data_IF_654511622156
#
_entry.id   IF_654511622156
#
_cell.length_a   1.000
_cell.length_b   1.000
_cell.length_c   1.000
_cell.angle_alpha   90.00
_cell.angle_beta   90.00
_cell.angle_gamma   90.00
#
_symmetry.space_group_name_H-M   'P 1'
#
loop_
_entity.id
_entity.type
_entity.pdbx_description
1 polymer ?
#
# COMPACT_ATOMS: atom_id res chain seq x y z
N UNK A 1 -47.97 21.07 -61.60
CA UNK A 1 -47.05 21.03 -60.78
C UNK A 1 -46.52 20.04 -59.94
N UNK A 2 -45.05 19.65 -59.99
CA UNK A 2 -44.68 18.40 -59.99
C UNK A 2 -43.67 19.03 -58.43
N UNK A 3 -44.07 18.07 -57.15
CA UNK A 3 -43.19 18.59 -55.90
C UNK A 3 -42.35 16.77 -56.12
N UNK A 4 -41.41 18.00 -55.74
CA UNK A 4 -39.87 16.92 -56.20
C UNK A 4 -39.86 16.85 -54.46
N UNK A 5 -39.91 15.83 -53.61
CA UNK A 5 -39.07 15.79 -52.26
C UNK A 5 -36.91 14.81 -52.77
N UNK A 6 -36.27 16.00 -52.05
CA UNK A 6 -35.39 16.18 -51.78
C UNK A 6 -34.90 15.23 -50.56
N UNK A 7 -34.66 13.85 -50.80
CA UNK A 7 -34.24 12.49 -50.10
C UNK A 7 -32.59 13.35 -49.59
N UNK A 8 -32.30 13.39 -48.32
CA UNK A 8 -30.95 14.58 -47.77
C UNK A 8 -30.69 12.55 -47.63
N UNK A 9 -30.33 12.17 -48.11
CA UNK A 9 -28.24 10.81 -47.88
C UNK A 9 -28.07 12.18 -46.74
N UNK A 10 -28.54 11.22 -45.59
CA UNK A 10 -26.76 11.69 -44.43
C UNK A 10 -26.09 10.06 -44.26
N UNK A 11 -25.25 10.49 -45.13
CA UNK A 11 -23.82 9.56 -44.91
C UNK A 11 -23.15 9.54 -43.57
N UNK A 12 -23.67 8.46 -42.88
CA UNK A 12 -23.02 8.08 -41.47
C UNK A 12 -22.08 8.03 -41.94
N UNK A 13 -20.71 8.76 -41.44
CA UNK A 13 -19.23 8.14 -41.52
C UNK A 13 -19.11 7.65 -40.36
N UNK A 14 -19.14 5.96 -40.64
CA UNK A 14 -18.77 4.98 -40.13
C UNK A 14 -17.12 5.39 -39.91
N UNK A 15 -16.81 6.01 -38.94
CA UNK A 15 -15.17 5.71 -38.26
C UNK A 15 -14.73 4.28 -38.50
N UNK A 16 -14.33 3.86 -39.25
CA UNK A 16 -13.81 2.25 -38.80
C UNK A 16 -12.11 3.10 -37.83
N UNK A 17 -12.20 3.00 -36.62
CA UNK A 17 -11.10 2.84 -35.90
C UNK A 17 -10.35 1.58 -36.66
N UNK A 18 -9.63 1.78 -37.59
CA UNK A 18 -8.70 0.49 -37.78
C UNK A 18 -7.62 0.81 -36.43
N UNK A 19 -8.13 -0.56 -35.11
CA UNK A 19 -7.49 -0.38 -34.29
C UNK A 19 -5.83 -0.74 -34.90
N UNK A 20 -4.81 -0.15 -35.20
CA UNK A 20 -3.56 -0.82 -34.95
C UNK A 20 -2.96 -1.83 -34.28
N UNK A 21 -3.43 -2.93 -34.87
CA UNK A 21 -2.94 -4.30 -33.63
C UNK A 21 -1.30 -4.07 -33.87
N UNK A 22 -0.72 -4.01 -32.54
CA UNK A 22 0.35 -4.21 -32.05
C UNK A 22 1.10 -5.03 -32.60
N UNK A 23 1.79 -5.27 -33.39
CA UNK A 23 3.20 -6.40 -33.41
C UNK A 23 4.29 -6.31 -32.39
N UNK A 24 4.59 -7.62 -31.72
CA UNK A 24 5.24 -7.54 -31.06
C UNK A 24 6.23 -8.01 -31.47
N UNK A 25 8.10 -8.55 -30.78
CA UNK A 25 8.73 -9.93 -31.21
C UNK A 25 9.65 -9.46 -29.37
N UNK A 26 10.10 -11.07 -29.57
CA UNK A 26 10.68 -11.02 -28.29
C UNK A 26 12.50 -11.72 -28.86
N UNK A 27 13.20 -10.67 -28.71
CA UNK A 27 14.16 -11.45 -28.50
C UNK A 27 15.31 -11.92 -27.22
N UNK A 28 15.24 -12.86 -27.12
CA UNK A 28 15.87 -13.58 -25.97
C UNK A 28 17.30 -14.16 -25.68
N UNK A 29 17.90 -13.67 -25.01
CA UNK A 29 19.72 -14.32 -24.59
C UNK A 29 19.34 -15.39 -23.66
N UNK A 30 19.82 -16.67 -23.47
CA UNK A 30 19.27 -17.62 -22.27
C UNK A 30 20.72 -17.80 -22.24
N UNK A 31 21.57 -18.15 -22.71
CA UNK A 31 22.93 -18.72 -22.16
C UNK A 31 23.29 -20.20 -22.75
N UNK A 32 24.61 -20.60 -22.92
CA UNK A 32 24.70 -22.01 -23.94
C UNK A 32 23.78 -23.43 -22.90
N UNK A 33 23.74 -22.87 -21.86
CA UNK A 33 23.52 -23.92 -20.67
C UNK A 33 21.83 -24.76 -20.86
N UNK A 34 21.13 -23.30 -21.29
CA UNK A 34 19.87 -23.55 -22.10
C UNK A 34 19.68 -24.17 -23.31
N UNK A 35 20.08 -24.35 -24.15
CA UNK A 35 20.94 -25.02 -25.55
C UNK A 35 19.50 -26.55 -25.29
N UNK A 36 18.87 -26.58 -26.38
CA UNK A 36 17.92 -27.55 -26.67
C UNK A 36 16.86 -27.45 -25.74
N UNK A 37 16.73 -27.08 -24.45
CA UNK A 37 15.45 -26.84 -23.29
C UNK A 37 14.06 -25.50 -23.99
N UNK A 38 12.99 -25.79 -23.50
CA UNK A 38 12.19 -25.23 -24.32
C UNK A 38 11.65 -24.14 -23.33
N UNK A 39 11.33 -23.17 -23.79
CA UNK A 39 11.05 -22.30 -23.14
C UNK A 39 9.44 -21.85 -23.53
N UNK A 40 8.80 -21.82 -22.50
CA UNK A 40 7.33 -21.48 -22.49
C UNK A 40 6.48 -20.17 -22.42
N UNK A 41 6.35 -19.43 -23.42
CA UNK A 41 5.64 -17.59 -23.11
C UNK A 41 3.96 -18.16 -22.84
N UNK A 42 4.26 -17.77 -21.25
CA UNK A 42 2.74 -17.56 -20.85
C UNK A 42 1.95 -16.08 -20.16
N UNK A 43 0.84 -16.04 -20.03
CA UNK A 43 0.64 -14.47 -19.83
C UNK A 43 -0.05 -14.94 -18.50
N UNK A 44 -0.18 -14.15 -17.70
CA UNK A 44 -0.11 -14.30 -16.13
C UNK A 44 -1.67 -14.08 -15.82
N UNK A 45 -2.19 -13.87 -16.76
CA UNK A 45 -4.17 -13.66 -16.88
C UNK A 45 -4.66 -14.14 -17.93
N UNK A 46 -5.81 -14.42 -18.43
CA UNK A 46 -6.49 -14.85 -19.08
C UNK A 46 -7.42 -13.48 -19.98
N UNK A 47 -7.61 -12.09 -19.54
CA UNK A 47 -8.35 -11.59 -19.20
C UNK A 47 -9.47 -11.52 -18.40
N UNK A 48 -9.87 -12.40 -17.72
CA UNK A 48 -11.18 -12.43 -16.85
C UNK A 48 -10.87 -12.92 -15.55
N UNK A 49 -9.79 -13.87 -15.66
CA UNK A 49 -9.55 -14.58 -14.07
C UNK A 49 -7.79 -14.47 -14.24
N UNK A 50 -7.45 -14.20 -12.86
CA UNK A 50 -5.84 -14.33 -12.42
C UNK A 50 -5.58 -16.24 -12.69
N UNK A 51 -5.16 -16.72 -13.97
CA UNK A 51 -5.03 -18.03 -14.41
C UNK A 51 -4.04 -17.71 -15.67
N UNK A 52 -2.41 -18.39 -15.82
CA UNK A 52 -1.82 -18.64 -16.46
C UNK A 52 -2.33 -19.45 -17.65
N UNK A 53 -1.92 -18.55 -18.88
CA UNK A 53 -1.94 -19.10 -19.89
C UNK A 53 -0.89 -19.37 -20.73
N UNK A 54 -0.69 -20.45 -21.23
CA UNK A 54 0.77 -20.87 -22.37
C UNK A 54 0.23 -19.85 -23.61
N UNK A 55 0.93 -19.35 -24.31
CA UNK A 55 0.76 -18.53 -25.48
C UNK A 55 1.70 -19.54 -26.75
N UNK A 56 2.86 -19.60 -26.82
CA UNK A 56 3.80 -20.15 -27.28
C UNK A 56 4.66 -20.68 -26.66
N UNK A 57 5.77 -21.74 -27.50
CA UNK A 57 6.79 -22.39 -26.86
C UNK A 57 8.04 -22.14 -28.04
N UNK A 58 9.26 -22.11 -27.41
CA UNK A 58 10.26 -21.89 -28.38
C UNK A 58 11.71 -22.69 -27.70
N UNK A 59 12.55 -23.80 -28.62
CA UNK A 59 13.38 -23.88 -27.95
C UNK A 59 14.39 -22.87 -28.53
N UNK A 60 15.14 -23.17 -27.60
CA UNK A 60 16.68 -22.58 -27.33
C UNK A 60 17.61 -23.15 -28.33
N UNK A 61 18.32 -22.31 -29.25
CA UNK A 61 19.43 -22.71 -30.19
C UNK A 61 20.50 -21.87 -30.07
N UNK A 62 21.73 -22.29 -29.72
CA UNK A 62 22.87 -21.30 -29.85
C UNK A 62 22.65 -20.14 -28.46
N UNK A 63 22.04 -20.43 -27.29
CA UNK A 63 21.68 -19.83 -26.42
C UNK A 63 20.96 -18.76 -26.53
N UNK A 64 20.14 -18.59 -27.74
CA UNK A 64 19.55 -18.11 -28.30
C UNK A 64 17.58 -18.44 -28.68
N UNK A 65 16.71 -17.54 -28.51
CA UNK A 65 15.28 -18.27 -28.56
C UNK A 65 14.76 -16.37 -29.31
N UNK A 66 13.41 -16.60 -29.61
CA UNK A 66 12.13 -15.69 -30.12
C UNK A 66 11.40 -16.01 -30.14
N UNK A 67 10.28 -15.16 -29.69
CA UNK A 67 9.18 -15.26 -29.55
C UNK A 67 8.36 -14.05 -30.68
N UNK A 68 7.53 -14.10 -31.59
CA UNK A 68 6.20 -12.84 -32.43
C UNK A 68 5.15 -13.03 -32.20
N UNK A 69 4.26 -12.12 -31.96
CA UNK A 69 3.00 -11.70 -32.53
C UNK A 69 2.08 -10.56 -32.68
N UNK A 70 1.07 -10.81 -32.38
CA UNK A 70 0.32 -9.23 -31.88
C UNK A 70 -0.77 -9.44 -30.73
N UNK A 71 -0.53 -8.45 -30.35
CA UNK A 71 -1.24 -7.92 -29.20
C UNK A 71 -2.08 -6.86 -29.09
N UNK A 72 -3.55 -6.41 -29.04
CA UNK A 72 -4.04 -5.23 -29.40
C UNK A 72 -3.94 -4.19 -27.84
N UNK A 73 -4.20 -4.69 -26.82
CA UNK A 73 -3.42 -3.96 -25.58
C UNK A 73 -2.28 -4.50 -25.14
N UNK A 74 -1.44 -3.80 -24.62
CA UNK A 74 0.13 -4.29 -23.63
C UNK A 74 -1.14 -5.80 -22.79
N UNK A 75 0.19 -7.07 -22.71
CA UNK A 75 0.04 -7.69 -20.94
C UNK A 75 0.91 -8.06 -20.55
N UNK A 76 0.83 -8.49 -19.00
CA UNK A 76 2.13 -9.04 -18.34
C UNK A 76 1.99 -10.79 -18.73
N UNK A 77 3.10 -10.60 -19.40
CA UNK A 77 3.65 -12.21 -19.51
C UNK A 77 4.53 -12.69 -18.53
N UNK A 78 5.10 -14.03 -18.67
CA UNK A 78 6.17 -14.39 -18.19
C UNK A 78 6.60 -15.75 -19.22
N UNK A 79 8.23 -15.62 -18.86
CA UNK A 79 9.15 -16.49 -20.05
C UNK A 79 9.42 -17.32 -18.86
N UNK A 80 8.73 -18.83 -19.14
CA UNK A 80 8.95 -19.94 -18.14
C UNK A 80 9.78 -21.49 -18.87
N UNK A 81 11.04 -21.55 -17.66
CA UNK A 81 11.39 -22.95 -18.41
C UNK A 81 10.62 -24.24 -17.68
N UNK A 82 11.23 -25.44 -17.96
CA UNK A 82 10.77 -26.74 -17.64
C UNK A 82 10.67 -26.73 -16.11
N UNK A 83 11.54 -26.16 -14.98
CA UNK A 83 11.93 -25.89 -13.66
C UNK A 83 10.95 -25.25 -13.02
N UNK A 84 10.48 -24.51 -13.81
CA UNK A 84 9.39 -23.54 -13.16
C UNK A 84 10.13 -22.09 -13.12
N UNK A 85 11.19 -21.90 -13.36
CA UNK A 85 11.85 -20.41 -13.52
C UNK A 85 10.99 -19.79 -14.65
N UNK A 86 10.91 -18.34 -13.92
CA UNK A 86 9.86 -17.39 -14.50
C UNK A 86 11.22 -15.91 -14.58
N UNK A 87 10.32 -15.21 -16.06
CA UNK A 87 11.24 -14.12 -16.31
C UNK A 87 9.90 -13.18 -16.57
N UNK A 88 9.90 -11.94 -16.05
CA UNK A 88 8.54 -11.06 -16.35
C UNK A 88 9.24 -10.27 -17.46
N UNK A 89 8.07 -10.17 -18.34
CA UNK A 89 7.88 -9.19 -19.48
C UNK A 89 6.49 -8.20 -19.67
N UNK A 90 6.63 -7.69 -20.21
CA UNK A 90 5.21 -7.09 -20.72
C UNK A 90 5.50 -7.38 -22.27
N UNK A 91 3.94 -7.79 -22.64
CA UNK A 91 3.77 -7.71 -24.46
C UNK A 91 3.35 -6.68 -24.58
N UNK A 92 3.71 -5.68 -25.02
CA UNK A 92 3.90 -4.65 -25.53
C UNK A 92 3.96 -4.52 -27.32
N UNK A 93 3.98 -3.75 -27.70
CA UNK A 93 4.03 -3.40 -29.26
C UNK A 93 5.54 -2.81 -29.55
N UNK A 94 6.22 -3.63 -30.63
CA UNK A 94 8.20 -3.18 -30.21
C UNK A 94 8.64 -4.66 -30.30
N UNK A 95 9.79 -4.18 -30.13
CA UNK A 95 11.08 -5.32 -30.20
C UNK A 95 11.96 -5.07 -28.90
N UNK A 96 10.94 -6.50 -27.96
CA UNK A 96 11.29 -6.77 -26.38
C UNK A 96 13.09 -7.48 -26.61
N UNK A 97 13.83 -7.37 -25.61
CA UNK A 97 15.14 -7.89 -25.90
C UNK A 97 15.08 -8.34 -24.15
N UNK A 98 15.08 -9.75 -24.31
CA UNK A 98 15.50 -10.47 -22.45
C UNK A 98 16.51 -11.22 -22.95
N UNK A 99 16.87 -10.99 -21.37
CA UNK A 99 18.20 -11.67 -21.02
C UNK A 99 17.89 -12.43 -19.84
N UNK A 100 17.91 -13.94 -20.02
CA UNK A 100 17.67 -14.86 -18.64
C UNK A 100 18.98 -14.97 -17.82
N UNK A 101 20.51 -14.25 -18.21
CA UNK A 101 20.93 -14.89 -17.50
C UNK A 101 21.14 -13.40 -16.57
N UNK A 102 21.47 -12.17 -17.09
CA UNK A 102 21.17 -11.04 -16.81
C UNK A 102 19.89 -11.06 -15.71
N UNK A 103 18.82 -11.65 -16.00
CA UNK A 103 17.41 -11.12 -15.99
C UNK A 103 17.44 -9.70 -16.11
N UNK A 104 17.61 -9.36 -17.03
CA UNK A 104 16.97 -7.97 -17.65
C UNK A 104 16.12 -7.94 -19.20
N UNK A 105 15.17 -7.31 -19.00
CA UNK A 105 14.47 -6.74 -20.34
C UNK A 105 14.12 -5.87 -19.97
N UNK A 106 13.91 -5.44 -21.14
CA UNK A 106 13.61 -4.15 -22.44
C UNK A 106 13.69 -3.69 -23.69
N UNK A 107 14.12 -2.93 -24.28
CA UNK A 107 13.75 -2.43 -25.66
C UNK A 107 12.20 -2.32 -26.39
N UNK A 108 11.57 -1.48 -24.78
CA UNK A 108 10.34 -1.24 -25.05
C UNK A 108 10.04 -0.07 -24.10
N UNK A 109 8.80 0.84 -23.45
CA UNK A 109 8.88 1.91 -22.66
C UNK A 109 8.13 0.88 -21.14
N UNK A 110 7.35 0.20 -21.41
CA UNK A 110 6.83 -0.62 -20.48
C UNK A 110 8.42 -1.67 -19.82
N UNK A 111 8.78 -2.02 -20.69
CA UNK A 111 9.97 -3.46 -20.63
C UNK A 111 11.47 -2.35 -19.87
N UNK A 112 11.49 -1.36 -20.32
CA UNK A 112 12.64 -0.98 -19.80
C UNK A 112 12.32 -0.24 -18.06
N UNK A 113 10.92 -0.06 -18.02
CA UNK A 113 10.19 0.66 -16.37
C UNK A 113 10.40 -0.68 -15.85
N UNK A 114 9.73 -1.79 -16.51
CA UNK A 114 9.59 -3.06 -15.49
C UNK A 114 11.28 -3.24 -15.41
N UNK A 115 12.13 -3.60 -15.52
CA UNK A 115 13.27 -3.74 -15.74
C UNK A 115 14.11 -2.94 -14.14
N UNK A 116 14.13 -1.70 -13.97
CA UNK A 116 14.14 -0.85 -13.19
C UNK A 116 13.80 -0.84 -11.80
N UNK A 117 12.45 -1.19 -11.97
CA UNK A 117 11.28 -1.27 -11.13
C UNK A 117 11.58 -2.53 -10.37
N UNK A 118 11.86 -3.45 -11.41
CA UNK A 118 12.11 -4.79 -10.56
C UNK A 118 13.41 -4.73 -9.88
N UNK A 119 14.27 -4.89 -10.39
CA UNK A 119 15.51 -4.53 -9.68
C UNK A 119 15.71 -3.87 -8.38
N UNK A 120 15.21 -3.04 -8.74
CA UNK A 120 14.95 -1.70 -7.35
C UNK A 120 14.37 -2.49 -5.79
N UNK A 121 12.96 -3.42 -6.66
CA UNK A 121 12.82 -3.87 -5.26
C UNK A 121 13.38 -5.64 -5.05
N UNK A 122 13.59 -5.91 -5.92
CA UNK A 122 14.64 -7.34 -5.51
C UNK A 122 16.19 -7.16 -4.89
N UNK A 123 16.58 -5.77 -4.72
CA UNK A 123 17.84 -5.76 -4.13
C UNK A 123 17.04 -5.12 -2.45
N UNK A 124 16.00 -4.59 -2.42
CA UNK A 124 15.31 -4.39 -1.48
C UNK A 124 14.90 -5.62 -0.37
N UNK A 125 14.44 -6.88 -1.31
CA UNK A 125 14.34 -7.79 -0.49
C UNK A 125 15.09 -8.97 -0.29
N UNK A 126 16.30 -8.68 -0.96
CA UNK A 126 17.41 -9.53 -1.22
C UNK A 126 18.24 -9.29 -0.05
N UNK A 127 18.39 -7.75 0.32
CA UNK A 127 19.42 -7.15 1.23
C UNK A 127 18.68 -7.30 2.71
N UNK A 128 16.99 -7.16 2.64
CA UNK A 128 16.51 -7.71 3.99
C UNK A 128 16.43 -9.29 4.68
N UNK A 129 16.71 -9.70 3.27
CA UNK A 129 16.80 -11.78 3.55
C UNK A 129 18.13 -11.66 4.02
N UNK A 130 19.22 -11.31 3.77
CA UNK A 130 20.45 -11.94 4.30
C UNK A 130 20.45 -11.10 5.24
N UNK A 131 19.93 -10.03 6.05
CA UNK A 131 20.05 -8.88 7.41
C UNK A 131 19.43 -10.21 7.88
N UNK A 132 18.13 -10.23 8.18
CA UNK A 132 16.93 -11.32 8.76
C UNK A 132 17.68 -13.06 8.94
N UNK A 133 18.12 -13.01 7.94
CA UNK A 133 18.76 -14.70 7.98
C UNK A 133 20.29 -14.72 8.84
N UNK A 134 21.33 -13.79 9.03
CA UNK A 134 22.09 -13.34 10.01
C UNK A 134 21.47 -13.25 11.56
N UNK A 135 20.45 -13.22 11.59
CA UNK A 135 19.96 -13.03 12.79
C UNK A 135 19.28 -14.02 13.11
N UNK A 136 18.28 -14.76 12.58
CA UNK A 136 17.92 -16.20 12.66
C UNK A 136 19.02 -16.99 13.33
N UNK A 137 20.29 -16.93 13.01
CA UNK A 137 21.07 -18.15 13.95
C UNK A 137 21.45 -17.68 15.12
N UNK A 138 21.34 -15.80 15.70
CA UNK A 138 20.98 -15.86 17.23
C UNK A 138 19.78 -16.15 17.99
N UNK A 139 18.62 -16.17 17.25
CA UNK A 139 16.87 -16.85 18.10
C UNK A 139 16.96 -18.23 18.03
N UNK A 140 17.56 -18.78 16.94
CA UNK A 140 17.50 -20.64 17.03
C UNK A 140 18.48 -20.92 18.22
N UNK A 141 18.90 -20.32 19.07
CA UNK A 141 19.87 -20.73 19.88
C UNK A 141 19.02 -21.04 21.40
N UNK A 142 17.59 -20.46 21.03
CA UNK A 142 16.69 -20.82 22.28
C UNK A 142 16.74 -22.04 22.83
N UNK A 143 16.31 -22.50 24.03
CA UNK A 143 16.25 -23.53 24.93
C UNK A 143 15.38 -24.42 24.05
N UNK A 144 15.89 -25.49 24.01
CA UNK A 144 13.90 -26.62 23.86
C UNK A 144 13.32 -26.38 24.88
N UNK A 145 11.84 -26.27 24.28
CA UNK A 145 10.61 -26.16 25.49
C UNK A 145 9.89 -24.46 25.73
N UNK A 146 11.29 -23.30 25.41
CA UNK A 146 10.71 -22.20 26.31
C UNK A 146 9.53 -21.87 25.07
N UNK A 147 8.87 -21.06 25.60
CA UNK A 147 7.40 -20.41 24.61
C UNK A 147 8.55 -18.62 24.25
N UNK A 148 7.96 -18.21 23.05
CA UNK A 148 8.78 -17.17 22.25
C UNK A 148 8.62 -16.02 23.68
N UNK A 149 7.29 -15.87 23.83
CA UNK A 149 6.96 -14.86 24.75
C UNK A 149 7.73 -14.76 26.31
N UNK A 150 7.83 -15.76 26.76
CA UNK A 150 9.36 -16.28 27.77
C UNK A 150 10.60 -15.84 27.56
N UNK A 151 11.22 -16.03 26.44
CA UNK A 151 12.37 -15.72 25.48
C UNK A 151 12.89 -13.80 25.46
N UNK A 152 11.30 -13.50 24.88
CA UNK A 152 11.73 -11.80 24.70
C UNK A 152 11.54 -11.44 25.84
N UNK A 153 10.95 -11.84 27.35
CA UNK A 153 11.12 -11.44 28.82
C UNK A 153 13.11 -11.48 29.29
N UNK A 154 13.55 -12.80 28.85
CA UNK A 154 14.28 -13.32 29.52
C UNK A 154 15.67 -12.73 29.33
N UNK A 155 15.50 -12.63 28.14
CA UNK A 155 17.25 -12.33 27.22
C UNK A 155 16.78 -11.09 26.18
N UNK A 156 17.16 -9.89 26.66
CA UNK A 156 17.48 -8.41 25.91
C UNK A 156 18.04 -8.15 25.42
N UNK A 157 18.81 -9.42 24.77
CA UNK A 157 19.32 -9.37 23.43
C UNK A 157 18.63 -9.96 22.34
N UNK A 158 18.05 -10.60 22.56
CA UNK A 158 16.99 -11.05 21.97
C UNK A 158 15.74 -10.65 21.51
N UNK A 159 15.49 -10.07 22.72
CA UNK A 159 14.18 -8.65 22.46
C UNK A 159 14.66 -7.58 21.50
N UNK A 160 16.29 -7.48 21.27
CA UNK A 160 16.40 -6.40 20.96
C UNK A 160 16.57 -7.11 19.19
N UNK A 161 17.13 -7.93 18.75
CA UNK A 161 17.02 -8.97 17.73
C UNK A 161 16.11 -8.89 17.16
N UNK A 162 14.82 -9.27 17.95
CA UNK A 162 13.87 -9.16 17.15
C UNK A 162 13.09 -8.24 17.26
N UNK A 163 13.27 -7.09 17.54
CA UNK A 163 12.98 -5.53 17.80
C UNK A 163 12.96 -5.28 15.68
N UNK A 164 14.90 -5.34 16.05
CA UNK A 164 15.59 -5.22 14.87
C UNK A 164 15.04 -5.96 13.70
N UNK A 165 14.29 -6.96 13.58
CA UNK A 165 13.91 -7.60 12.51
C UNK A 165 12.59 -7.31 12.02
N UNK A 166 12.21 -6.85 13.01
CA UNK A 166 10.74 -6.45 13.53
C UNK A 166 11.13 -4.77 12.46
N UNK A 167 11.59 -4.00 12.19
CA UNK A 167 11.56 -2.77 12.03
C UNK A 167 12.23 -2.89 10.49
N UNK A 168 13.07 -3.90 10.30
CA UNK A 168 13.63 -4.20 8.84
C UNK A 168 12.51 -4.70 7.88
N UNK A 169 11.39 -5.90 8.69
CA UNK A 169 10.69 -5.82 8.08
C UNK A 169 9.23 -5.06 7.52
N UNK A 170 8.97 -3.59 8.68
CA UNK A 170 8.32 -2.75 8.43
C UNK A 170 8.86 -1.78 7.39
N UNK A 171 9.98 -1.47 7.44
CA UNK A 171 10.70 -0.96 6.50
C UNK A 171 10.70 -1.42 4.82
N UNK A 172 10.79 -2.89 4.48
CA UNK A 172 11.05 -3.35 3.53
C UNK A 172 9.57 -3.17 2.81
N UNK A 173 8.31 -3.49 3.53
CA UNK A 173 6.88 -2.97 3.26
C UNK A 173 6.96 -2.36 2.82
N UNK A 174 7.41 -1.06 3.34
CA UNK A 174 7.26 0.37 2.81
C UNK A 174 7.88 1.01 1.81
N UNK A 175 9.10 0.15 1.37
CA UNK A 175 9.91 0.49 0.75
C UNK A 175 9.21 -0.34 -0.91
N UNK A 176 8.65 -2.13 -0.50
CA UNK A 176 7.59 -2.56 -1.73
C UNK A 176 6.20 -1.54 -1.97
N UNK A 177 5.56 -1.03 -0.72
CA UNK A 177 4.79 -0.18 -1.21
C UNK A 177 4.98 0.41 -2.04
N UNK A 178 5.55 1.81 -1.81
CA UNK A 178 6.31 2.63 -2.52
C UNK A 178 6.96 2.77 -4.00
N UNK A 179 7.45 0.99 -4.48
CA UNK A 179 7.44 1.06 -5.33
C UNK A 179 5.84 0.33 -6.31
N UNK A 180 4.93 -0.16 -5.36
CA UNK A 180 3.76 -0.12 -6.22
C UNK A 180 3.10 1.03 -6.45
N UNK A 181 3.13 2.27 -5.53
CA UNK A 181 2.39 3.29 -5.94
C UNK A 181 3.15 4.63 -6.78
N UNK A 182 4.07 4.09 -6.80
CA UNK A 182 4.80 5.02 -7.93
C UNK A 182 4.84 4.42 -9.47
N UNK A 183 4.30 3.15 -9.48
CA UNK A 183 3.70 2.38 -10.68
C UNK A 183 2.20 2.11 -10.52
N UNK A 184 1.54 2.81 -9.82
CA UNK A 184 0.06 2.41 -10.13
C UNK A 184 -1.03 2.99 -10.98
N UNK A 185 -0.20 3.77 -12.13
CA UNK A 185 -0.90 4.31 -13.30
C UNK A 185 -0.72 2.72 -14.40
N UNK A 186 0.45 2.00 -14.24
CA UNK A 186 0.84 1.20 -15.20
C UNK A 186 0.84 -0.22 -15.32
N UNK A 187 0.85 -1.15 -16.03
CA UNK A 187 0.96 -2.48 -15.64
C UNK A 187 1.99 -2.90 -15.32
N UNK A 188 3.38 -2.40 -14.98
CA UNK A 188 4.48 -2.29 -13.88
C UNK A 188 3.99 -2.24 -13.12
N UNK A 189 3.21 -1.73 -12.52
CA UNK A 189 2.32 -1.82 -10.79
C UNK A 189 1.76 -3.21 -10.44
N UNK A 190 0.79 -3.20 -11.31
CA UNK A 190 0.16 -4.54 -11.50
C UNK A 190 1.08 -5.87 -11.03
N UNK A 191 1.76 -6.19 -11.94
CA UNK A 191 3.05 -7.23 -12.15
C UNK A 191 3.73 -6.87 -10.55
N UNK A 192 4.23 -5.94 -10.30
CA UNK A 192 4.87 -5.78 -8.60
C UNK A 192 3.90 -6.27 -7.47
N UNK A 193 2.51 -5.70 -7.81
CA UNK A 193 1.83 -6.24 -6.67
C UNK A 193 1.46 -7.39 -6.42
N UNK A 194 1.32 -7.96 -7.83
CA UNK A 194 1.01 -9.67 -8.05
C UNK A 194 2.31 -10.37 -7.49
N UNK A 195 3.55 -9.89 -6.73
CA UNK A 195 4.23 -11.34 -6.49
C UNK A 195 3.88 -11.68 -4.94
N UNK A 196 4.02 -13.03 -5.04
CA UNK A 196 3.42 -13.61 -4.06
C UNK A 196 4.82 -12.56 -2.00
N UNK A 197 6.07 -12.13 -2.44
CA UNK A 197 6.32 -11.60 -1.60
C UNK A 197 6.01 -9.94 -0.96
N UNK A 198 5.07 -9.93 -1.93
CA UNK A 198 4.00 -8.45 -1.60
C UNK A 198 3.21 -8.62 -0.63
N UNK A 199 3.68 -8.38 0.67
CA UNK A 199 2.47 -8.74 1.70
C UNK A 199 2.54 -6.91 2.04
N UNK A 200 0.93 -6.75 2.06
CA UNK A 200 0.79 -5.23 2.01
C UNK A 200 -0.53 -5.68 3.00
N UNK A 201 -0.45 -4.50 4.03
CA UNK A 201 -1.92 -4.23 4.54
C UNK A 201 -2.97 -4.43 3.86
N UNK A 202 -3.75 -4.93 3.85
CA UNK A 202 -5.48 -4.51 3.47
C UNK A 202 -5.68 -3.37 2.91
N UNK A 203 -6.26 -3.13 3.96
CA UNK A 203 -6.55 -1.26 4.31
C UNK A 203 -5.68 -0.65 3.15
N UNK A 204 -4.79 -0.69 3.27
CA UNK A 204 -3.56 0.25 2.41
C UNK A 204 -3.97 0.01 0.58
N UNK A 205 -3.95 -1.37 0.17
CA UNK A 205 -4.79 -1.87 -0.92
C UNK A 205 -5.37 -1.15 -1.41
N UNK A 206 -6.97 -1.32 -0.74
CA UNK A 206 -8.01 -0.47 -1.00
C UNK A 206 -7.62 0.92 -0.74
N UNK A 207 -7.07 1.40 0.14
CA UNK A 207 -7.18 3.05 -0.02
C UNK A 207 -6.13 3.30 -1.97
N UNK A 208 -5.52 2.66 -1.92
CA UNK A 208 -4.27 2.67 -3.47
C UNK A 208 -5.65 2.55 -4.23
N UNK A 209 -6.39 1.97 -3.93
CA UNK A 209 -7.24 1.55 -5.77
C UNK A 209 -8.10 2.34 -5.96
N UNK A 210 -8.53 3.50 -4.81
CA UNK A 210 -9.63 4.88 -4.82
C UNK A 210 -9.02 5.44 -5.79
N UNK A 211 -7.57 5.22 -5.80
CA UNK A 211 -6.72 6.18 -6.42
C UNK A 211 -6.26 6.02 -7.91
N UNK A 212 -5.81 5.09 -7.99
CA UNK A 212 -5.54 4.21 -9.05
C UNK A 212 -5.98 4.32 -10.49
N UNK A 213 -5.19 4.53 -11.47
CA UNK A 213 -5.82 4.36 -13.25
C UNK A 213 -6.40 3.10 -12.85
N UNK A 214 -7.52 3.31 -14.13
CA UNK A 214 -8.00 1.77 -14.67
C UNK A 214 -7.82 0.90 -14.87
N UNK A 215 -6.07 1.17 -15.29
CA UNK A 215 -5.29 -0.02 -15.83
C UNK A 215 -4.37 -0.68 -14.55
N UNK A 216 -4.68 -0.51 -13.48
CA UNK A 216 -4.16 -0.68 -12.33
C UNK A 216 -5.91 -1.52 -11.25
N UNK A 217 -6.51 -0.21 -10.87
CA UNK A 217 -7.50 -1.06 -10.40
C UNK A 217 -8.83 -1.92 -10.74
N UNK A 218 -8.90 -2.00 -11.90
CA UNK A 218 -9.59 -3.21 -12.45
C UNK A 218 -8.75 -3.86 -13.22
N UNK A 219 -7.75 -4.22 -13.21
CA UNK A 219 -7.04 -5.03 -13.54
C UNK A 219 -7.19 -6.36 -12.50
N UNK A 220 -7.59 -7.73 -13.41
CA UNK A 220 -8.04 -9.25 -13.12
C UNK A 220 -6.99 -9.71 -11.42
N UNK A 221 -5.75 -9.65 -11.79
CA UNK A 221 -4.88 -9.55 -10.99
C UNK A 221 -5.21 -8.93 -9.89
N UNK A 222 -4.90 -7.51 -9.72
CA UNK A 222 -5.22 -6.79 -8.51
C UNK A 222 -6.36 -7.29 -7.90
N UNK A 223 -7.50 -7.18 -8.62
CA UNK A 223 -8.54 -7.46 -8.23
C UNK A 223 -8.68 -9.23 -7.27
N UNK A 224 -8.27 -10.26 -7.68
CA UNK A 224 -7.74 -11.18 -7.34
C UNK A 224 -6.65 -11.14 -5.90
N UNK A 225 -5.90 -10.59 -5.98
CA UNK A 225 -5.11 -10.22 -5.43
C UNK A 225 -5.50 -9.82 -3.80
N UNK A 226 -6.69 -8.57 -4.31
CA UNK A 226 -7.37 -7.86 -3.17
C UNK A 226 -7.91 -8.90 -2.37
N UNK A 227 -8.84 -9.58 -3.28
CA UNK A 227 -9.75 -10.62 -2.85
C UNK A 227 -9.25 -11.61 -1.75
N UNK A 228 -8.16 -12.02 -2.47
CA UNK A 228 -7.22 -12.88 -1.32
C UNK A 228 -6.93 -12.39 -0.05
N UNK A 229 -6.59 -11.39 -0.16
CA UNK A 229 -5.89 -10.44 1.15
C UNK A 229 -7.33 -9.94 1.85
N UNK A 230 -8.51 -10.20 1.62
CA UNK A 230 -9.59 -10.07 2.10
C UNK A 230 -9.96 -11.35 2.76
N UNK A 231 -10.29 -12.25 1.89
CA UNK A 231 -10.07 -13.56 2.47
C UNK A 231 -8.98 -14.21 3.69
N UNK A 232 -8.31 -13.97 3.64
CA UNK A 232 -7.20 -13.86 4.31
C UNK A 232 -7.14 -13.00 5.91
N UNK A 233 -7.45 -11.25 5.90
CA UNK A 233 -7.75 -10.70 6.72
C UNK A 233 -9.04 -11.17 7.90
N UNK A 234 -10.04 -11.85 6.94
CA UNK A 234 -11.21 -12.35 7.49
C UNK A 234 -11.32 -13.60 8.16
N UNK A 235 -10.61 -14.61 7.84
CA UNK A 235 -9.70 -15.83 8.44
C UNK A 235 -9.38 -15.82 9.84
N UNK A 236 -8.28 -14.27 9.84
CA UNK A 236 -7.49 -14.23 11.06
C UNK A 236 -8.01 -13.34 12.05
N UNK A 237 -9.30 -12.34 11.82
CA UNK A 237 -10.36 -12.30 12.23
C UNK A 237 -11.37 -13.38 13.06
N UNK A 238 -11.60 -14.56 12.35
CA UNK A 238 -12.25 -15.21 13.45
C UNK A 238 -11.31 -16.13 13.68
N UNK A 239 -10.51 -16.57 13.62
CA UNK A 239 -9.19 -17.04 14.21
C UNK A 239 -9.14 -16.38 15.49
N UNK A 240 -8.84 -15.36 15.32
CA UNK A 240 -8.68 -14.65 17.05
C UNK A 240 -9.70 -14.78 17.58
N UNK A 241 -11.15 -14.03 16.99
CA UNK A 241 -12.26 -13.92 17.86
C UNK A 241 -12.36 -15.57 18.64
N UNK A 242 -12.43 -17.12 18.02
CA UNK A 242 -12.22 -18.31 18.93
C UNK A 242 -11.53 -18.58 19.47
N UNK A 243 -10.20 -17.47 19.58
CA UNK A 243 -8.84 -17.39 20.90
C UNK A 243 -9.37 -16.36 21.95
N UNK A 244 -10.35 -15.22 21.90
CA UNK A 244 -11.14 -14.78 22.60
C UNK A 244 -11.45 -15.09 24.04
N UNK A 245 -11.45 -14.86 25.22
CA UNK A 245 -11.96 -14.96 26.52
C UNK A 245 -13.49 -14.00 26.48
N UNK A 246 -14.24 -14.55 27.20
CA UNK A 246 -15.67 -13.74 27.28
C UNK A 246 -15.17 -12.56 27.36
N UNK A 247 -14.76 -11.86 28.74
CA UNK A 247 -14.27 -10.65 29.02
C UNK A 247 -13.06 -9.69 27.50
N UNK A 248 -12.62 -10.42 27.51
CA UNK A 248 -11.77 -9.66 25.75
C UNK A 248 -13.26 -9.78 24.63
N UNK A 249 -13.85 -10.30 24.77
CA UNK A 249 -15.09 -10.59 23.49
C UNK A 249 -15.76 -9.36 23.89
N UNK A 250 -16.38 -8.84 25.52
CA UNK A 250 -17.43 -7.96 26.12
C UNK A 250 -16.25 -6.74 25.89
N UNK A 251 -15.41 -6.29 26.37
CA UNK A 251 -14.46 -5.55 25.84
C UNK A 251 -13.76 -4.75 24.57
N UNK A 252 -14.27 -6.03 23.50
CA UNK A 252 -14.02 -5.55 21.96
C UNK A 252 -15.55 -5.18 21.47
N UNK A 253 -16.75 -5.32 21.95
CA UNK A 253 -17.90 -4.71 21.80
C UNK A 253 -17.76 -3.49 22.05
N UNK A 254 -17.65 -3.29 23.38
CA UNK A 254 -17.77 -1.96 24.12
C UNK A 254 -16.77 -1.28 23.40
N UNK A 255 -15.98 -1.31 22.62
CA UNK A 255 -14.54 -0.57 21.70
C UNK A 255 -15.18 -0.22 20.56
N UNK A 256 -16.11 -1.32 20.18
CA UNK A 256 -16.80 -0.97 18.38
C UNK A 256 -18.08 0.10 18.90
N UNK A 257 -18.75 -0.41 20.25
CA UNK A 257 -19.76 0.47 20.80
C UNK A 257 -19.47 1.84 20.68
N UNK A 258 -17.85 2.21 21.39
CA UNK A 258 -17.28 3.41 21.03
C UNK A 258 -16.96 3.89 20.02
N UNK A 259 -16.26 3.09 19.13
CA UNK A 259 -15.74 3.86 18.08
C UNK A 259 -17.36 4.58 17.35
N UNK A 260 -18.31 3.96 17.37
CA UNK A 260 -19.16 4.31 16.48
C UNK A 260 -19.92 5.92 17.20
N UNK A 261 -19.48 6.11 18.45
CA UNK A 261 -20.10 7.22 19.25
C UNK A 261 -19.47 8.22 18.20
N UNK A 262 -18.57 8.26 17.62
CA UNK A 262 -18.13 9.39 16.61
C UNK A 262 -18.36 9.38 15.30
N UNK A 263 -19.57 10.37 15.26
CA UNK A 263 -20.48 9.80 13.23
C UNK A 263 -19.79 11.31 12.76
N UNK A 264 -19.84 10.98 11.37
CA UNK A 264 -19.35 12.14 10.49
C UNK A 264 -20.91 12.77 10.23
N UNK A 265 -20.72 14.16 10.57
CA UNK A 265 -22.08 14.91 10.85
C UNK A 265 -22.20 15.41 11.69
N UNK A 266 -21.87 15.04 12.86
CA UNK A 266 -21.76 15.36 14.53
C UNK A 266 -20.97 15.92 15.22
N UNK A 267 -20.85 16.54 16.29
CA UNK A 267 -20.45 17.45 16.43
C UNK A 267 -19.15 16.79 17.40
N UNK A 268 -17.88 17.13 17.31
CA UNK A 268 -16.57 16.28 18.40
C UNK A 268 -16.77 16.44 19.36
N UNK A 269 -16.64 15.16 20.37
CA UNK A 269 -17.10 15.37 21.59
C UNK A 269 -16.07 15.66 22.30
N UNK A 270 -16.40 17.08 23.36
CA UNK A 270 -15.71 17.80 24.28
C UNK A 270 -14.79 17.10 25.25
N UNK A 271 -13.53 17.19 25.45
CA UNK A 271 -13.11 16.31 26.63
C UNK A 271 -11.67 17.57 27.08
N UNK A 272 -11.35 17.35 28.71
CA UNK A 272 -10.01 18.16 29.55
C UNK A 272 -9.33 17.39 28.18
N UNK A 273 -8.04 18.36 28.19
CA UNK A 273 -6.69 17.50 27.73
C UNK A 273 -5.56 18.56 28.36
N UNK A 274 -4.69 18.24 28.42
CA UNK A 274 -3.08 18.84 29.05
C UNK A 274 -2.38 19.27 28.35
N UNK A 275 -2.28 20.79 28.20
CA UNK A 275 -1.26 21.21 26.89
C UNK A 275 0.07 20.85 27.26
N UNK A 276 1.63 21.25 26.56
CA UNK A 276 2.69 21.16 26.72
C UNK A 276 2.98 21.75 27.92
N UNK A 277 2.29 22.98 28.68
CA UNK A 277 2.78 23.62 29.44
C UNK A 277 2.10 22.90 30.83
N UNK A 278 1.34 21.92 30.70
CA UNK A 278 0.74 20.83 31.65
C UNK A 278 -0.31 21.40 31.87
N UNK A 279 -0.80 22.39 31.50
CA UNK A 279 -2.63 23.51 31.81
C UNK A 279 -3.46 22.60 31.34
N UNK A 280 -4.91 22.47 32.17
CA UNK A 280 -6.04 21.43 31.51
C UNK A 280 -6.62 22.79 30.72
N UNK A 281 -6.94 22.48 29.46
CA UNK A 281 -7.69 23.05 28.51
C UNK A 281 -8.93 22.54 28.27
N UNK A 282 -9.77 22.65 27.63
CA UNK A 282 -11.11 21.59 26.97
C UNK A 282 -10.13 21.94 25.55
N UNK A 283 -10.92 20.67 25.07
CA UNK A 283 -10.73 20.15 23.47
C UNK A 283 -11.21 21.67 22.71
N UNK A 284 -12.35 21.97 22.99
CA UNK A 284 -13.18 23.02 22.48
C UNK A 284 -12.98 24.62 22.45
N UNK A 285 -11.23 24.25 23.15
CA UNK A 285 -10.52 25.85 23.10
C UNK A 285 -9.72 26.07 21.96
N UNK A 286 -9.85 24.74 21.37
CA UNK A 286 -9.07 24.80 20.02
C UNK A 286 -9.80 23.91 18.84
N UNK A 287 -10.99 23.87 18.98
CA UNK A 287 -12.13 22.79 17.95
C UNK A 287 -12.97 24.18 17.67
N UNK A 288 -13.91 23.96 16.53
CA UNK A 288 -14.70 25.17 16.21
C UNK A 288 -14.40 26.45 16.43
N UNK A 289 -13.36 26.45 16.10
CA UNK A 289 -12.72 28.38 16.13
C UNK A 289 -12.60 28.87 14.23
N UNK A 290 -13.74 28.09 13.49
CA UNK A 290 -13.28 28.98 12.17
C UNK A 290 -12.71 28.58 11.67
N UNK A 291 -11.64 27.22 11.37
CA UNK A 291 -10.76 26.10 10.93
C UNK A 291 -11.14 25.12 10.91
N UNK A 292 -10.51 24.76 9.50
CA UNK A 292 -10.76 22.29 10.15
C UNK A 292 -9.72 22.38 10.75
N UNK A 293 -9.93 21.31 11.73
CA UNK A 293 -8.91 21.13 12.48
C UNK A 293 -9.14 19.38 12.11
N UNK A 294 -7.55 19.00 11.94
CA UNK A 294 -7.38 17.30 12.21
C UNK A 294 -6.78 17.24 13.72
N UNK A 295 -7.86 16.07 13.88
CA UNK A 295 -8.00 15.88 15.27
C UNK A 295 -6.76 14.69 15.38
N UNK A 296 -5.64 14.18 15.84
CA UNK A 296 -4.71 13.31 15.36
C UNK A 296 -4.35 12.47 16.52
N UNK A 297 -4.81 11.26 17.15
CA UNK A 297 -4.48 10.45 18.34
C UNK A 297 -3.28 9.93 18.02
N UNK A 298 -2.20 9.77 18.75
CA UNK A 298 -1.30 9.05 18.70
C UNK A 298 -0.17 9.00 19.86
N UNK A 299 0.98 8.38 19.87
CA UNK A 299 1.47 7.92 20.57
C UNK A 299 3.21 8.36 20.40
N UNK A 300 4.07 8.50 21.37
CA UNK A 300 6.08 8.08 20.99
C UNK A 300 6.22 7.03 20.68
N UNK A 301 5.30 6.13 21.44
CA UNK A 301 6.00 4.92 20.97
C UNK A 301 5.18 3.50 19.89
N UNK A 302 4.06 4.83 19.29
CA UNK A 302 3.37 4.02 18.45
C UNK A 302 4.08 4.26 16.93
N UNK A 303 4.98 3.56 16.08
CA UNK A 303 5.50 3.28 14.99
C UNK A 303 4.68 3.91 14.10
N UNK A 304 3.59 2.97 13.74
CA UNK A 304 2.67 3.74 12.72
C UNK A 304 2.61 5.16 12.44
N UNK A 305 2.07 5.74 13.78
CA UNK A 305 1.69 7.29 13.90
C UNK A 305 3.18 8.28 13.27
N UNK A 306 4.83 7.76 14.22
CA UNK A 306 5.42 8.28 13.63
C UNK A 306 6.01 8.31 12.23
N UNK A 307 5.63 7.43 11.45
CA UNK A 307 5.89 7.42 10.14
C UNK A 307 4.81 8.44 9.44
N UNK A 308 3.61 8.46 9.98
CA UNK A 308 2.39 9.19 9.16
C UNK A 308 3.17 10.73 9.73
N UNK A 309 3.72 11.42 10.60
CA UNK A 309 4.26 13.07 11.08
C UNK A 309 4.24 13.50 9.53
N UNK A 310 5.44 13.13 8.58
CA UNK A 310 5.58 13.66 7.90
C UNK A 310 4.45 14.10 6.72
N UNK A 311 3.62 13.18 6.34
CA UNK A 311 2.36 13.62 5.47
C UNK A 311 1.55 14.64 6.67
N UNK A 312 1.54 14.73 8.12
CA UNK A 312 0.33 15.83 8.76
C UNK A 312 1.70 16.92 8.64
N UNK A 313 2.43 17.19 9.25
CA UNK A 313 4.05 18.24 8.43
C UNK A 313 3.58 18.88 7.57
N UNK A 314 3.35 18.11 6.53
CA UNK A 314 3.62 18.82 5.08
C UNK A 314 2.25 19.25 4.84
N UNK A 315 1.28 18.40 5.25
CA UNK A 315 -0.20 19.25 5.15
C UNK A 315 -0.45 20.54 5.86
N UNK A 316 0.12 20.38 7.08
CA UNK A 316 0.09 21.37 8.02
C UNK A 316 0.57 22.85 7.50
N UNK A 317 2.21 22.88 6.41
CA UNK A 317 2.54 23.33 6.33
C UNK A 317 1.90 24.33 5.03
N UNK A 318 1.73 23.35 4.10
CA UNK A 318 0.56 23.91 3.20
C UNK A 318 -0.81 24.74 2.83
N UNK A 319 -1.53 24.12 4.33
CA UNK A 319 -2.70 24.69 4.62
C UNK A 319 -2.64 25.27 5.69
N UNK A 320 -2.29 25.62 6.44
CA UNK A 320 -2.11 26.30 7.61
C UNK A 320 -2.94 27.97 7.78
N UNK A 321 -2.26 28.25 6.60
CA UNK A 321 -2.28 29.70 6.17
C UNK A 321 -3.83 29.67 5.73
N UNK A 322 -4.28 28.98 5.07
CA UNK A 322 -5.56 28.26 4.49
C UNK A 322 -7.02 28.04 5.49
N UNK A 323 -7.18 28.35 6.55
CA UNK A 323 -7.86 27.94 7.55
C UNK A 323 -7.62 26.23 8.27
N UNK A 324 -6.20 25.54 7.86
CA UNK A 324 -6.16 24.51 8.25
C UNK A 324 -5.83 24.39 9.67
N UNK A 325 -5.36 23.66 10.57
CA UNK A 325 -5.09 23.30 12.07
C UNK A 325 -5.20 22.07 12.42
N UNK A 326 -3.79 21.34 13.40
CA UNK A 326 -3.93 20.23 13.34
C UNK A 326 -3.50 20.14 15.22
N UNK A 327 -4.06 19.09 15.58
CA UNK A 327 -4.37 19.06 17.31
C UNK A 327 -3.81 17.53 17.26
N UNK A 328 -2.40 17.03 17.73
CA UNK A 328 -2.27 16.09 18.20
C UNK A 328 -2.39 15.72 19.49
N UNK A 329 -3.43 14.40 19.74
CA UNK A 329 -3.58 14.46 21.22
C UNK A 329 -3.17 12.96 21.77
N UNK A 330 -2.31 13.18 22.38
CA UNK A 330 -0.88 12.03 22.41
C UNK A 330 -2.22 11.07 23.49
N UNK A 331 -1.56 9.73 23.61
CA UNK A 331 -2.28 8.62 24.75
C UNK A 331 -0.76 7.88 25.27
N UNK A 332 0.07 9.18 25.37
CA UNK A 332 1.51 8.63 26.54
C UNK A 332 1.01 8.70 27.81
N UNK A 333 1.57 7.34 28.61
CA UNK A 333 1.34 7.56 30.32
C UNK A 333 2.93 8.54 30.51
N UNK A 334 3.86 8.27 29.77
CA UNK A 334 4.74 8.80 30.13
C UNK A 334 5.55 10.23 29.56
N UNK A 335 4.98 11.99 30.27
CA UNK A 335 5.34 12.73 29.17
C UNK A 335 6.67 13.09 29.14
N UNK A 336 7.61 12.94 29.32
CA UNK A 336 8.73 13.03 28.77
C UNK A 336 9.24 12.65 27.67
N UNK A 337 8.60 11.18 27.70
CA UNK A 337 8.62 10.36 26.07
C UNK A 337 8.00 11.27 24.70
N UNK A 338 6.57 11.41 25.45
CA UNK A 338 5.98 12.38 24.79
C UNK A 338 6.56 13.51 24.03
N UNK A 339 6.98 14.41 24.74
CA UNK A 339 7.70 15.75 24.66
C UNK A 339 9.35 15.47 23.84
N UNK A 340 10.06 14.65 24.02
CA UNK A 340 11.08 14.23 23.51
C UNK A 340 10.69 13.78 22.29
N UNK A 341 9.59 12.89 22.00
CA UNK A 341 8.96 12.60 20.19
C UNK A 341 8.26 13.55 19.82
N UNK A 342 7.48 14.82 20.25
CA UNK A 342 7.40 16.01 19.65
C UNK A 342 8.55 16.93 18.80
N UNK A 343 9.86 16.93 19.37
CA UNK A 343 11.42 17.48 19.42
C UNK A 343 11.54 16.31 18.37
N UNK A 344 11.57 15.67 18.05
CA UNK A 344 12.13 14.60 17.06
C UNK A 344 12.13 14.68 15.99
N UNK A 345 9.99 14.51 15.86
CA UNK A 345 10.00 15.11 14.80
C UNK A 345 9.33 15.78 14.30
N UNK A 346 9.72 17.01 15.01
CA UNK A 346 9.62 18.36 14.79
C UNK A 346 8.11 19.41 14.73
N UNK A 347 6.86 18.13 15.30
CA UNK A 347 5.66 18.29 15.08
C UNK A 347 5.63 20.28 15.81
N UNK A 348 5.31 21.26 15.17
CA UNK A 348 5.43 22.31 15.48
C UNK A 348 3.96 23.04 15.66
N UNK A 349 2.86 22.04 15.65
CA UNK A 349 1.27 22.74 15.84
C UNK A 349 0.68 22.38 17.25
N UNK A 350 -0.37 22.54 17.69
CA UNK A 350 -0.96 22.32 18.99
C UNK A 350 -0.77 20.35 19.17
N UNK A 351 -0.37 20.41 20.88
CA UNK A 351 0.00 19.00 21.08
C UNK A 351 -0.62 18.98 22.58
N UNK A 352 -1.31 18.07 22.52
CA UNK A 352 -2.13 17.84 24.13
C UNK A 352 -1.69 16.28 24.13
N UNK A 353 -2.45 16.30 25.76
CA UNK A 353 -2.08 15.19 26.46
C UNK A 353 -2.91 14.82 26.81
N UNK A 354 -4.10 13.27 26.56
CA UNK A 354 -5.16 13.03 27.36
C UNK A 354 -5.25 10.68 27.05
N UNK A 355 -4.85 10.60 28.47
CA UNK A 355 -4.39 9.01 28.93
C UNK A 355 -5.28 8.51 28.73
N UNK A 356 -6.90 8.94 28.88
CA UNK A 356 -8.07 8.48 29.05
C UNK A 356 -8.63 8.45 27.87
N UNK A 357 -8.02 9.09 26.81
CA UNK A 357 -8.44 9.18 25.20
C UNK A 357 -9.22 7.95 24.91
N UNK A 358 -8.98 6.41 25.42
CA UNK A 358 -9.70 5.74 24.89
C UNK A 358 -11.87 5.75 25.54
N UNK A 359 -11.41 5.61 26.94
CA UNK A 359 -12.83 5.92 27.60
C UNK A 359 -13.36 7.09 27.47
N UNK A 360 -13.04 7.92 26.93
CA UNK A 360 -13.62 9.38 26.53
C UNK A 360 -13.85 9.46 24.80
N UNK A 361 -13.24 9.22 24.28
CA UNK A 361 -13.39 8.75 22.49
C UNK A 361 -13.22 7.69 21.74
N UNK A 362 -13.16 6.37 22.74
CA UNK A 362 -13.18 5.68 22.00
C UNK A 362 -11.87 5.18 21.25
N UNK A 363 -10.73 5.51 21.64
CA UNK A 363 -9.78 5.54 20.98
C UNK A 363 -8.74 4.44 21.37
N UNK A 364 -9.20 2.95 21.36
CA UNK A 364 -8.54 1.53 21.54
C UNK A 364 -7.43 1.20 20.48
N UNK A 365 -7.30 2.04 19.40
CA UNK A 365 -5.89 1.69 17.88
C UNK A 365 -5.78 3.15 18.00
N UNK A 366 -4.60 3.29 17.62
CA UNK A 366 -3.96 4.47 17.07
C UNK A 366 -2.58 4.07 16.17
N UNK A 367 -2.81 4.44 14.63
CA UNK A 367 -2.79 6.31 14.48
C UNK A 367 -4.84 6.54 14.03
N UNK A 368 -5.52 7.50 14.98
CA UNK A 368 -6.63 7.97 14.32
C UNK A 368 -6.81 9.10 14.02
N UNK A 369 -7.35 9.55 13.41
CA UNK A 369 -7.67 11.00 12.95
C UNK A 369 -9.34 11.16 12.17
N UNK A 370 -9.62 12.78 12.83
CA UNK A 370 -10.84 13.43 13.03
C UNK A 370 -10.78 14.68 12.34
N UNK A 371 -11.40 14.55 11.12
CA UNK A 371 -11.09 15.99 10.43
C UNK A 371 -12.43 16.48 10.98
N UNK A 372 -12.53 17.85 11.51
CA UNK A 372 -13.28 18.44 11.59
C UNK A 372 -13.74 19.97 11.05
N UNK A 373 -14.74 20.27 10.29
CA UNK A 373 -14.90 21.66 9.78
C UNK A 373 -14.88 22.90 10.99
N UNK A 374 -15.13 23.89 10.66
CA UNK A 374 -14.83 25.61 11.61
C UNK A 374 -16.33 25.65 12.42
N UNK A 375 -17.27 25.11 12.41
CA UNK A 375 -18.23 24.50 12.97
C UNK A 375 -17.46 23.37 14.24
N UNK A 376 -16.92 22.70 14.20
CA UNK A 376 -16.40 21.18 14.78
C UNK A 376 -17.27 19.74 14.66
N UNK A 377 -17.97 20.30 13.64
CA UNK A 377 -18.54 18.86 13.18
C UNK A 377 -17.71 17.95 12.77
N UNK A 378 -17.63 16.66 12.86
CA UNK A 378 -17.18 15.98 12.04
C UNK A 378 -16.72 15.25 10.84
N UNK A 379 -16.07 16.06 9.47
CA UNK A 379 -16.53 15.79 8.23
C UNK A 379 -15.69 14.35 7.32
N UNK A 380 -14.56 14.13 8.30
CA UNK A 380 -13.77 13.10 7.73
C UNK A 380 -13.17 12.07 8.98
N UNK A 381 -12.84 10.77 8.67
CA UNK A 381 -12.12 10.20 9.53
C UNK A 381 -11.20 9.23 8.69
N UNK A 382 -10.10 9.08 9.96
CA UNK A 382 -9.15 7.95 9.36
C UNK A 382 -8.51 8.84 7.75
N UNK A 383 -7.85 9.82 7.98
CA UNK A 383 -7.40 10.72 7.04
C UNK A 383 -5.77 10.63 7.32
N UNK A 384 -4.77 9.90 6.03
CA UNK A 384 -3.63 9.41 6.15
C UNK A 384 -3.17 9.58 4.47
N UNK A 385 -1.65 10.23 4.66
CA UNK A 385 -0.94 10.60 3.27
C UNK A 385 -1.90 11.23 2.61
N UNK A 386 -1.89 10.79 1.27
CA UNK A 386 -2.70 11.29 0.09
C UNK A 386 -4.04 11.48 -0.17
N UNK A 387 -4.94 10.33 1.09
CA UNK A 387 -6.34 11.23 1.51
C UNK A 387 -6.87 12.33 1.88
N UNK A 388 -5.79 12.44 3.04
CA UNK A 388 -5.53 14.09 3.69
C UNK A 388 -5.36 14.64 3.18
N UNK A 389 -4.05 14.82 1.89
CA UNK A 389 -3.77 16.09 0.74
C UNK A 389 -5.14 16.28 0.10
N UNK A 390 -5.67 15.07 -0.21
CA UNK A 390 -6.56 14.98 -1.44
C UNK A 390 -8.07 15.77 -0.43
N UNK A 391 -8.21 15.33 0.54
CA UNK A 391 -9.21 15.78 1.53
C UNK A 391 -9.40 17.52 1.69
N UNK A 392 -8.07 17.77 2.23
CA UNK A 392 -7.65 19.14 2.32
C UNK A 392 -7.48 19.83 1.03
N UNK A 393 -7.32 19.45 0.08
CA UNK A 393 -7.27 19.79 -1.14
C UNK A 393 -8.39 20.40 -1.85
N UNK A 394 -9.68 19.62 -1.52
CA UNK A 394 -11.01 19.63 -1.74
C UNK A 394 -11.59 20.83 -1.27
N UNK A 395 -11.54 21.15 0.20
CA UNK A 395 -12.00 21.68 1.19
C UNK A 395 -11.02 23.11 1.39
N UNK A 396 -10.16 23.53 0.78
CA UNK A 396 -9.38 24.87 1.15
C UNK A 396 -8.86 25.17 -0.37
N UNK A 397 -9.02 24.16 -1.70
CA UNK A 397 -8.64 25.19 -2.76
C UNK A 397 -9.58 25.34 -3.30
#
# INVERSE_FOLDING_TARGET
MKNRIMILCTFCAIAIFSSAQGKFSIRGNAGEKWNNQLLYLCLMDDGEKAKEVILDSAKVKKGKFSFSGVRQTPNIALIKDRDGETYPLILEKGKIVINLTTRTVGGTPLNDTLDVAWKGMQSVINNNKQIVKSNISLVMSQKSGESFREALKRDTAFAAIWRRNVEIDLAQRDSIRAFVEKHQNSLVGVFLLSLEEVSMYYSFLEDMMSEASPVFSQHVLVKDKLEKMRQMARRFEAEREKKMTPEEREEQKKRQAMDAKIKIGERFPNAKVKDNAGEIKQLSDYVGKGKYVLIDFWASWCGPCRNEMPNVKAAYEKYASKGFEVISISIDKKQKAWRTAIEELGMNWTQVLNVDAADVYGIYAIPKTFLVDPEGIVVAKDLRSKKLEKTLFNLLE
#
